data_IF_710102095990
#
_entry.id   IF_710102095990
#
_cell.length_a   1.000
_cell.length_b   1.000
_cell.length_c   1.000
_cell.angle_alpha   90.00
_cell.angle_beta   90.00
_cell.angle_gamma   90.00
#
_symmetry.space_group_name_H-M   'P 1'
#
loop_
_entity.id
_entity.type
_entity.pdbx_description
1 polymer ?
#
# COMPACT_ATOMS: atom_id res chain seq x y z
N UNK A 1 -30.04 -12.85 -43.07
CA UNK A 1 -29.15 -12.89 -41.63
C UNK A 1 -28.43 -13.06 -41.36
N UNK A 2 -27.64 -11.99 -41.04
CA UNK A 2 -26.11 -12.81 -40.95
C UNK A 2 -26.05 -11.98 -39.23
N UNK A 3 -25.43 -13.01 -38.26
CA UNK A 3 -24.71 -13.21 -37.26
C UNK A 3 -23.80 -12.07 -36.70
N UNK A 4 -23.33 -11.15 -36.61
CA UNK A 4 -22.19 -10.38 -36.26
C UNK A 4 -22.15 -11.19 -34.77
N UNK A 5 -21.41 -12.19 -34.69
CA UNK A 5 -20.90 -12.50 -33.57
C UNK A 5 -19.62 -11.22 -33.23
N UNK A 6 -20.34 -10.21 -31.83
CA UNK A 6 -19.84 -9.45 -31.59
C UNK A 6 -18.36 -10.18 -30.34
N UNK A 7 -17.27 -10.52 -30.62
CA UNK A 7 -16.10 -11.31 -30.09
C UNK A 7 -15.72 -9.96 -28.87
N UNK A 8 -16.34 -10.07 -27.33
CA UNK A 8 -15.75 -8.97 -26.49
C UNK A 8 -14.10 -10.07 -26.76
N UNK A 9 -13.30 -9.19 -27.24
CA UNK A 9 -11.38 -9.29 -26.92
C UNK A 9 -11.46 -8.59 -25.72
N UNK A 10 -11.50 -9.68 -24.77
CA UNK A 10 -10.80 -9.16 -23.37
C UNK A 10 -9.36 -8.75 -23.53
N UNK A 11 -9.89 -7.29 -23.69
CA UNK A 11 -8.51 -6.32 -23.67
C UNK A 11 -7.41 -7.14 -22.56
N UNK A 12 -6.31 -7.72 -23.11
CA UNK A 12 -5.38 -7.86 -22.16
C UNK A 12 -4.25 -6.95 -21.65
N UNK A 13 -4.69 -6.42 -20.60
CA UNK A 13 -3.89 -5.18 -20.11
C UNK A 13 -2.47 -5.85 -20.07
N UNK A 14 -1.29 -5.40 -20.84
CA UNK A 14 -0.10 -5.48 -21.05
C UNK A 14 0.91 -5.00 -20.29
N UNK A 15 1.16 -5.31 -18.72
CA UNK A 15 2.33 -4.53 -18.23
C UNK A 15 3.00 -4.17 -18.94
N UNK A 16 3.60 -2.81 -18.92
CA UNK A 16 4.56 -1.67 -20.05
C UNK A 16 5.46 -1.89 -19.32
N UNK A 17 6.65 -2.40 -19.55
CA UNK A 17 8.69 -2.87 -19.19
C UNK A 17 8.76 -0.64 -19.21
N UNK A 18 9.60 -0.68 -18.35
CA UNK A 18 10.21 0.78 -18.67
C UNK A 18 10.38 1.28 -20.06
N UNK A 19 10.85 0.38 -21.03
CA UNK A 19 11.61 0.59 -22.39
C UNK A 19 10.03 0.93 -22.88
N UNK A 20 9.47 0.10 -23.09
CA UNK A 20 8.53 0.29 -23.71
C UNK A 20 7.33 1.30 -23.87
N UNK A 21 7.19 1.68 -21.99
CA UNK A 21 6.78 2.88 -22.08
C UNK A 21 7.46 4.22 -22.12
N UNK A 22 8.76 3.68 -22.17
CA UNK A 22 9.61 5.03 -22.97
C UNK A 22 9.17 5.58 -24.59
N UNK A 23 8.79 4.50 -25.16
CA UNK A 23 8.29 4.02 -26.34
C UNK A 23 7.37 4.58 -26.65
N UNK A 24 6.48 5.01 -26.16
CA UNK A 24 5.29 4.78 -26.10
C UNK A 24 4.60 6.24 -25.81
N UNK A 25 4.93 7.00 -26.89
CA UNK A 25 4.18 8.11 -26.39
C UNK A 25 2.29 7.71 -26.37
N UNK A 26 1.43 8.64 -25.54
CA UNK A 26 -0.11 7.98 -25.49
C UNK A 26 -0.54 9.36 -25.67
N UNK A 27 -1.24 9.43 -26.94
CA UNK A 27 -1.93 10.55 -27.38
C UNK A 27 -2.41 11.50 -26.35
N UNK A 28 -2.67 11.07 -25.22
CA UNK A 28 -3.17 11.66 -24.25
C UNK A 28 -1.98 12.79 -22.97
N UNK A 29 -0.94 11.81 -23.29
CA UNK A 29 0.33 12.01 -22.24
C UNK A 29 1.57 12.41 -22.98
N UNK A 30 2.49 13.57 -22.81
CA UNK A 30 3.56 13.40 -23.64
C UNK A 30 4.93 13.16 -22.47
N UNK A 31 4.55 12.19 -21.94
CA UNK A 31 5.29 11.55 -20.56
C UNK A 31 6.25 10.66 -21.09
N UNK A 32 7.49 10.95 -20.64
CA UNK A 32 8.62 10.12 -20.92
C UNK A 32 8.95 9.07 -19.34
N UNK A 33 9.13 7.74 -20.06
CA UNK A 33 9.13 6.98 -18.42
C UNK A 33 10.26 6.67 -17.85
N UNK A 34 11.56 7.45 -18.14
CA UNK A 34 12.25 7.85 -17.58
C UNK A 34 12.25 9.10 -16.51
N UNK A 35 11.58 10.00 -17.27
CA UNK A 35 11.30 10.90 -16.16
C UNK A 35 10.16 10.76 -15.19
N UNK A 36 9.10 10.19 -15.56
CA UNK A 36 8.61 9.46 -14.54
C UNK A 36 9.07 8.33 -13.17
N UNK A 37 10.29 8.08 -13.52
CA UNK A 37 11.06 7.15 -12.89
C UNK A 37 12.27 7.78 -11.68
N UNK A 38 12.87 8.92 -12.85
CA UNK A 38 13.56 9.56 -12.12
C UNK A 38 12.90 10.51 -10.61
N UNK A 39 11.47 11.06 -11.24
CA UNK A 39 10.97 11.32 -10.04
C UNK A 39 10.67 10.47 -8.74
N UNK A 40 10.22 8.96 -9.59
CA UNK A 40 9.99 8.33 -7.94
C UNK A 40 11.01 7.99 -7.69
N UNK A 41 12.68 8.14 -8.00
CA UNK A 41 13.82 8.05 -7.41
C UNK A 41 13.96 9.03 -6.62
N UNK A 42 13.32 10.59 -6.59
CA UNK A 42 13.57 11.55 -5.93
C UNK A 42 12.99 11.40 -4.53
N UNK A 43 11.48 10.99 -4.55
CA UNK A 43 10.36 10.46 -3.75
C UNK A 43 11.47 9.44 -2.59
N UNK A 44 11.51 8.66 -2.96
CA UNK A 44 12.62 7.50 -2.52
C UNK A 44 13.61 8.29 -1.83
N UNK A 45 14.41 9.02 -2.28
CA UNK A 45 15.69 10.01 -1.44
C UNK A 45 14.34 9.97 -0.45
N UNK A 46 13.93 11.14 -0.23
CA UNK A 46 13.31 11.99 0.32
C UNK A 46 13.09 11.36 1.44
N UNK A 47 12.08 9.66 1.34
CA UNK A 47 11.39 8.86 2.24
C UNK A 47 12.07 8.76 3.60
N UNK A 48 11.92 9.20 4.53
CA UNK A 48 12.44 9.19 6.02
C UNK A 48 11.81 8.09 6.61
N UNK A 49 10.45 6.86 6.04
CA UNK A 49 9.43 6.52 6.77
C UNK A 49 10.24 4.90 6.64
N UNK A 50 10.07 4.39 7.97
CA UNK A 50 10.72 3.03 8.30
C UNK A 50 10.14 1.96 8.45
N UNK A 51 8.47 1.85 8.49
CA UNK A 51 8.01 0.74 8.71
C UNK A 51 8.20 -0.47 7.45
N UNK A 52 8.05 -1.87 7.46
CA UNK A 52 8.27 -2.46 6.67
C UNK A 52 7.82 -2.29 5.36
N UNK A 53 6.61 -2.09 5.19
CA UNK A 53 5.79 -1.68 4.35
C UNK A 53 6.51 -0.75 3.21
N UNK A 54 7.12 0.32 3.54
CA UNK A 54 7.69 1.82 3.29
C UNK A 54 9.32 0.76 3.15
N UNK A 55 9.81 0.33 2.97
CA UNK A 55 11.08 -0.28 3.10
C UNK A 55 10.71 -1.34 1.55
N UNK A 56 9.84 -1.72 1.99
CA UNK A 56 9.14 -2.48 0.40
C UNK A 56 8.65 -2.25 -0.36
N UNK A 57 8.12 -1.57 -0.46
CA UNK A 57 7.90 -0.23 -1.88
C UNK A 57 9.31 0.63 -1.92
N UNK A 58 10.37 1.05 -1.12
CA UNK A 58 11.56 1.65 -1.43
C UNK A 58 12.10 -0.12 -2.16
N UNK A 59 12.06 -0.98 -1.97
CA UNK A 59 13.03 -2.07 -2.36
C UNK A 59 12.35 -2.15 -3.91
N UNK A 60 10.91 -2.40 -3.65
CA UNK A 60 10.54 -2.89 -5.37
C UNK A 60 11.37 -1.43 -6.48
N UNK A 61 10.87 -0.21 -6.10
CA UNK A 61 11.36 0.39 -7.06
C UNK A 61 12.81 0.80 -6.69
N UNK A 62 14.02 -0.11 -6.48
CA UNK A 62 15.57 -0.13 -6.51
C UNK A 62 16.10 -1.15 -6.98
N UNK A 63 14.94 -2.05 -6.94
CA UNK A 63 15.47 -3.63 -7.49
C UNK A 63 15.01 -3.53 -9.08
N UNK A 64 13.62 -3.30 -8.88
CA UNK A 64 12.46 -3.11 -10.26
C UNK A 64 12.74 -2.23 -10.66
N UNK A 65 12.66 -1.90 -12.13
CA UNK A 65 12.17 -0.64 -13.05
C UNK A 65 10.99 -0.77 -13.54
N UNK A 66 10.29 -1.45 -13.07
CA UNK A 66 8.84 -2.13 -13.50
C UNK A 66 7.88 -1.35 -12.51
N UNK A 67 6.40 -0.77 -13.50
CA UNK A 67 5.71 0.22 -12.90
C UNK A 67 4.58 -0.78 -12.51
N UNK A 68 3.50 -0.18 -11.07
CA UNK A 68 2.56 -1.57 -11.04
C UNK A 68 1.24 -0.72 -11.37
N UNK A 69 1.10 0.49 -11.06
CA UNK A 69 -0.17 0.86 -11.56
C UNK A 69 -0.34 1.64 -12.80
N UNK A 70 0.67 2.22 -13.42
CA UNK A 70 0.60 2.93 -14.77
C UNK A 70 0.58 2.12 -16.02
N UNK A 71 -0.24 2.17 -16.65
CA UNK A 71 -0.70 1.56 -18.11
C UNK A 71 -0.54 2.39 -18.75
N UNK A 72 -0.23 1.77 -20.46
CA UNK A 72 -0.39 2.97 -21.41
C UNK A 72 -1.22 3.86 -21.41
N UNK A 73 -2.62 3.76 -21.36
CA UNK A 73 -3.35 4.60 -21.55
C UNK A 73 -4.25 5.20 -20.24
N UNK A 74 -3.61 4.87 -18.97
CA UNK A 74 -4.61 5.44 -17.99
C UNK A 74 -3.37 4.72 -16.33
N UNK A 75 -3.93 5.61 -15.21
CA UNK A 75 -3.83 4.61 -13.61
C UNK A 75 -4.74 3.32 -13.49
N UNK A 76 -4.30 2.54 -13.57
CA UNK A 76 -5.23 1.09 -12.78
C UNK A 76 -6.06 1.62 -12.24
N UNK A 77 -7.61 0.91 -12.55
CA UNK A 77 -8.78 0.92 -12.00
C UNK A 77 -8.62 0.29 -10.14
N UNK A 78 -7.63 -0.36 -10.32
CA UNK A 78 -7.42 -0.82 -9.03
C UNK A 78 -6.85 -0.22 -8.17
N UNK A 79 -6.68 1.02 -8.33
CA UNK A 79 -6.00 2.12 -7.53
C UNK A 79 -7.92 2.79 -6.60
N UNK A 80 -8.69 2.71 -7.63
CA UNK A 80 -10.16 2.99 -7.22
C UNK A 80 -10.98 2.28 -6.09
N UNK A 81 -9.99 0.53 -6.36
CA UNK A 81 -10.66 0.15 -5.51
C UNK A 81 -9.71 -0.23 -3.93
N UNK A 82 -8.18 -0.29 -4.33
CA UNK A 82 -7.76 0.50 -3.32
C UNK A 82 -8.07 1.12 -2.45
N UNK A 83 -8.58 2.34 -2.61
CA UNK A 83 -9.29 3.86 -2.21
C UNK A 83 -10.60 3.47 -1.65
N UNK A 84 -11.10 2.78 -1.73
CA UNK A 84 -12.49 2.08 -1.49
C UNK A 84 -12.18 1.47 -0.17
N UNK A 85 -11.29 0.50 -0.24
CA UNK A 85 -10.72 0.16 1.18
C UNK A 85 -10.07 1.26 2.52
N UNK A 86 -8.99 1.88 1.79
CA UNK A 86 -9.02 2.92 2.60
C UNK A 86 -9.55 3.86 3.19
N UNK A 87 -10.38 4.43 2.52
CA UNK A 87 -11.15 5.54 2.91
C UNK A 87 -12.50 5.07 3.85
N UNK A 88 -11.99 3.21 4.47
CA UNK A 88 -12.68 2.79 5.54
C UNK A 88 -12.06 2.58 6.84
N UNK A 89 -10.63 2.89 6.44
CA UNK A 89 -9.21 2.50 7.85
C UNK A 89 -9.78 3.44 9.09
N UNK A 90 -10.56 4.49 9.38
CA UNK A 90 -11.16 4.78 10.33
C UNK A 90 -11.71 3.94 11.43
N UNK A 91 -12.79 3.47 10.64
CA UNK A 91 -13.32 2.31 11.18
C UNK A 91 -12.54 1.53 11.90
N UNK A 92 -11.40 0.88 11.66
CA UNK A 92 -10.32 0.01 11.79
C UNK A 92 -9.63 0.91 12.41
N UNK A 93 -9.69 2.02 13.22
CA UNK A 93 -8.83 2.60 14.46
C UNK A 93 -7.50 3.52 13.68
N UNK A 94 -7.43 3.56 12.61
CA UNK A 94 -6.44 4.37 11.81
C UNK A 94 -6.90 5.48 11.40
N UNK A 95 -5.95 6.62 10.71
CA UNK A 95 -6.66 7.93 10.29
C UNK A 95 -5.56 7.96 8.43
N UNK A 96 -6.50 8.18 8.05
CA UNK A 96 -6.67 7.90 6.06
C UNK A 96 -4.93 8.51 6.36
N UNK A 97 -5.17 9.53 6.31
CA UNK A 97 -3.81 10.17 6.27
C UNK A 97 -2.34 9.11 5.92
N UNK A 98 -2.19 8.58 7.01
CA UNK A 98 -1.63 7.14 7.04
C UNK A 98 -1.31 6.19 5.87
N UNK A 99 -2.25 6.36 4.60
CA UNK A 99 -1.99 5.73 3.30
C UNK A 99 -1.89 6.59 2.55
N UNK A 100 -1.84 7.77 2.78
CA UNK A 100 -1.94 8.92 1.73
C UNK A 100 -3.25 9.19 1.01
N UNK A 101 -4.39 8.96 1.76
CA UNK A 101 -5.81 8.94 1.31
C UNK A 101 -5.89 10.14 0.40
N UNK A 102 -5.83 11.55 0.80
CA UNK A 102 -6.41 13.14 0.36
C UNK A 102 -4.80 13.06 -1.10
N UNK A 103 -4.06 12.86 -0.73
CA UNK A 103 -3.10 12.84 -1.93
C UNK A 103 -3.27 12.03 -3.24
N UNK A 104 -3.77 11.09 -2.93
CA UNK A 104 -3.61 10.21 -3.89
C UNK A 104 -5.44 9.87 -4.28
N UNK A 105 -6.36 10.59 -3.82
CA UNK A 105 -7.77 10.93 -4.58
C UNK A 105 -7.00 11.86 -5.37
N UNK A 106 -6.96 13.33 -4.83
CA UNK A 106 -6.47 14.29 -5.39
C UNK A 106 -5.77 14.72 -7.10
N UNK A 107 -4.60 13.63 -7.04
CA UNK A 107 -3.69 13.32 -7.96
C UNK A 107 -4.45 12.32 -9.10
N UNK A 108 -5.39 11.08 -8.55
CA UNK A 108 -6.31 10.64 -9.23
C UNK A 108 -7.49 11.37 -9.88
N UNK A 109 -7.69 12.49 -9.31
CA UNK A 109 -8.84 13.29 -9.81
C UNK A 109 -8.24 14.33 -11.35
N UNK A 110 -6.82 14.24 -10.73
CA UNK A 110 -6.01 15.36 -11.88
C UNK A 110 -5.91 14.78 -13.18
N UNK A 111 -5.35 13.09 -13.14
CA UNK A 111 -5.58 12.10 -13.83
C UNK A 111 -6.10 12.06 -15.22
N UNK A 112 -7.75 11.96 -14.52
CA UNK A 112 -9.08 11.49 -15.19
C UNK A 112 -9.34 13.01 -16.08
N UNK A 113 -9.16 14.02 -14.85
CA UNK A 113 -9.57 16.02 -15.65
C UNK A 113 -8.62 16.38 -16.55
N UNK A 114 -7.35 15.38 -16.72
CA UNK A 114 -6.37 16.50 -17.73
C UNK A 114 -5.68 17.42 -17.05
N UNK A 115 -6.30 17.89 -15.62
CA UNK A 115 -6.01 19.15 -14.75
C UNK A 115 -4.21 19.27 -14.22
N UNK A 116 -3.26 19.41 -14.72
CA UNK A 116 -1.55 19.46 -14.55
C UNK A 116 -1.10 20.77 -14.89
N UNK A 117 0.05 20.56 -13.99
CA UNK A 117 0.56 22.60 -14.01
C UNK A 117 1.34 22.24 -15.17
N UNK A 118 1.15 23.55 -16.52
CA UNK A 118 1.78 23.37 -18.06
C UNK A 118 3.40 23.96 -17.62
N UNK A 119 3.34 24.14 -16.25
CA UNK A 119 5.25 24.18 -15.76
C UNK A 119 5.63 22.83 -15.90
N UNK A 120 6.80 22.23 -16.25
CA UNK A 120 7.17 20.58 -16.14
C UNK A 120 7.96 20.85 -14.74
N UNK A 121 8.69 21.83 -14.44
CA UNK A 121 8.89 22.06 -13.30
C UNK A 121 7.89 21.89 -12.10
N UNK A 122 6.70 22.22 -11.95
CA UNK A 122 5.27 22.60 -11.09
C UNK A 122 5.40 21.29 -10.21
N UNK A 123 5.02 21.57 -8.75
CA UNK A 123 4.81 20.16 -8.36
C UNK A 123 3.37 19.23 -8.85
N UNK A 124 2.82 19.58 -9.37
CA UNK A 124 1.36 18.81 -10.16
C UNK A 124 1.41 19.17 -12.09
N UNK A 125 3.05 19.02 -12.52
CA UNK A 125 3.30 18.82 -13.25
C UNK A 125 2.87 17.09 -13.78
N UNK A 126 2.48 16.99 -14.82
CA UNK A 126 1.86 15.58 -15.53
C UNK A 126 3.22 14.45 -14.57
N UNK A 127 4.37 14.42 -15.03
CA UNK A 127 5.92 13.58 -14.64
C UNK A 127 5.27 13.45 -13.26
N UNK A 128 5.43 14.49 -12.40
CA UNK A 128 5.07 14.39 -11.20
C UNK A 128 4.24 13.90 -10.13
N UNK A 129 2.63 14.12 -10.65
CA UNK A 129 1.60 13.49 -10.65
C UNK A 129 2.02 11.89 -10.91
N UNK A 130 2.34 11.45 -11.69
CA UNK A 130 2.12 10.08 -12.02
C UNK A 130 3.60 9.16 -11.12
N UNK A 131 4.49 9.96 -11.04
CA UNK A 131 4.96 9.48 -9.67
C UNK A 131 4.62 9.31 -8.47
N UNK A 132 3.98 10.19 -8.34
CA UNK A 132 3.64 10.05 -6.60
C UNK A 132 2.33 9.01 -6.66
N UNK A 133 1.68 9.12 -7.92
CA UNK A 133 0.71 7.88 -7.69
C UNK A 133 1.27 6.70 -7.92
N UNK A 134 2.34 6.42 -8.76
CA UNK A 134 2.85 5.18 -8.93
C UNK A 134 3.34 4.79 -7.35
N UNK A 135 4.24 5.63 -7.04
CA UNK A 135 5.07 5.16 -5.58
C UNK A 135 3.67 5.09 -4.19
N UNK A 136 3.14 6.18 -3.98
CA UNK A 136 2.19 6.41 -3.05
C UNK A 136 0.89 5.33 -3.02
N UNK A 137 0.89 4.65 -4.52
CA UNK A 137 -0.52 3.64 -4.27
C UNK A 137 0.35 2.17 -4.13
N UNK A 138 1.46 2.09 -4.29
CA UNK A 138 2.30 1.07 -3.65
C UNK A 138 2.73 1.31 -2.12
N UNK A 139 3.03 2.21 -1.86
CA UNK A 139 3.09 2.46 -0.22
C UNK A 139 1.64 2.22 0.52
N UNK A 140 0.63 2.64 0.21
CA UNK A 140 -0.34 2.78 0.47
C UNK A 140 -1.29 1.34 0.55
N UNK A 141 -1.05 0.44 -0.55
CA UNK A 141 -0.97 -0.64 -1.00
C UNK A 141 -0.16 -2.01 0.34
N UNK A 142 0.63 -1.98 0.30
CA UNK A 142 1.37 -2.33 0.90
C UNK A 142 1.29 -1.85 2.26
N UNK A 143 1.09 -0.85 2.92
CA UNK A 143 0.26 -1.02 4.39
C UNK A 143 -0.36 -1.07 4.75
N UNK A 144 -1.30 -1.29 3.91
CA UNK A 144 -3.29 -1.82 4.72
C UNK A 144 -2.95 -3.16 4.59
N UNK A 145 -2.12 -4.10 3.58
CA UNK A 145 -2.15 -5.53 3.44
C UNK A 145 -1.09 -6.11 4.35
N UNK A 146 -0.19 -5.47 4.10
CA UNK A 146 0.82 -5.91 5.13
C UNK A 146 0.13 -5.55 6.97
N UNK A 147 -0.24 -4.60 6.95
CA UNK A 147 -0.54 -3.93 8.28
C UNK A 147 -1.96 -4.71 8.40
N UNK A 148 -2.97 -5.35 7.90
CA UNK A 148 -3.99 -5.90 8.10
C UNK A 148 -3.55 -7.44 8.43
N UNK A 149 -2.52 -7.79 7.73
CA UNK A 149 -2.42 -9.73 8.11
C UNK A 149 -1.18 -9.51 9.22
N UNK A 150 -0.40 -8.34 8.81
CA UNK A 150 0.97 -9.30 9.96
C UNK A 150 0.92 -8.14 11.10
N UNK A 151 0.00 -6.64 11.35
CA UNK A 151 0.38 -5.82 11.95
C UNK A 151 0.87 -4.83 11.71
N UNK A 152 0.37 -3.75 12.17
CA UNK A 152 1.19 -2.61 11.81
C UNK A 152 2.24 -2.06 12.61
N UNK A 153 2.23 -2.68 14.17
CA UNK A 153 3.70 -2.51 15.15
C UNK A 153 4.16 -4.11 15.03
N UNK A 154 5.31 -4.16 15.44
CA UNK A 154 6.23 -5.00 15.05
C UNK A 154 6.23 -5.71 16.74
N UNK A 155 5.46 -6.99 17.11
CA UNK A 155 5.20 -7.60 18.32
C UNK A 155 6.78 -7.49 19.16
N UNK A 156 7.61 -7.93 18.44
CA UNK A 156 9.30 -7.88 18.53
C UNK A 156 9.70 -6.87 19.28
N UNK A 157 9.17 -5.58 18.58
CA UNK A 157 9.59 -4.29 19.08
C UNK A 157 8.84 -3.46 20.48
N UNK A 158 7.19 -3.93 20.11
CA UNK A 158 6.45 -3.31 21.06
C UNK A 158 6.17 -3.81 22.25
N UNK A 159 6.65 -5.34 22.79
CA UNK A 159 6.63 -6.29 24.00
C UNK A 159 7.62 -6.67 24.89
N UNK A 160 8.69 -6.54 23.29
CA UNK A 160 10.42 -7.43 24.04
C UNK A 160 10.83 -7.31 25.51
N UNK A 161 10.45 -5.71 25.80
CA UNK A 161 11.20 -5.14 25.84
C UNK A 161 10.80 -4.13 27.53
N UNK A 162 9.56 -5.07 27.75
CA UNK A 162 9.03 -4.36 29.32
C UNK A 162 9.52 -4.91 30.50
N UNK A 163 10.13 -6.15 30.54
CA UNK A 163 11.16 -6.35 31.75
C UNK A 163 12.55 -6.71 32.07
N UNK A 164 13.09 -5.82 32.69
CA UNK A 164 14.66 -6.03 32.53
C UNK A 164 15.00 -7.03 33.69
N UNK A 165 15.81 -8.04 32.92
CA UNK A 165 16.56 -9.18 33.60
C UNK A 165 17.03 -8.86 34.98
N UNK A 166 17.16 -9.36 36.20
CA UNK A 166 17.43 -8.60 37.28
C UNK A 166 18.84 -8.97 37.75
N UNK A 167 19.18 -10.24 37.12
CA UNK A 167 20.21 -10.98 37.56
C UNK A 167 21.42 -10.81 36.31
N UNK A 168 21.53 -9.78 35.33
CA UNK A 168 22.53 -9.44 34.39
C UNK A 168 23.16 -8.06 34.66
N UNK A 169 24.01 -7.65 35.23
CA UNK A 169 24.50 -6.60 35.63
C UNK A 169 25.44 -5.81 34.95
N UNK A 170 26.20 -6.62 33.77
CA UNK A 170 27.01 -6.31 32.16
C UNK A 170 26.13 -6.50 30.99
N UNK A 171 25.15 -6.95 30.85
CA UNK A 171 24.63 -6.66 29.80
C UNK A 171 22.58 -6.73 29.71
N UNK A 172 22.48 -5.40 30.11
CA UNK A 172 20.90 -5.56 30.47
C UNK A 172 20.35 -6.35 29.16
N UNK A 173 19.83 -7.44 29.60
CA UNK A 173 18.76 -8.55 28.81
C UNK A 173 18.14 -8.39 29.47
N UNK A 174 16.65 -8.09 28.15
CA UNK A 174 15.15 -7.62 28.58
C UNK A 174 14.64 -9.51 28.44
N UNK A 175 13.69 -9.62 29.75
CA UNK A 175 12.93 -10.72 29.29
C UNK A 175 11.94 -10.43 28.11
N UNK A 176 11.58 -11.78 27.56
CA UNK A 176 10.58 -11.83 26.33
C UNK A 176 9.49 -12.83 27.05
N UNK A 177 8.29 -11.48 27.37
CA UNK A 177 7.15 -11.59 28.25
C UNK A 177 6.08 -12.53 27.41
N UNK A 178 6.43 -12.45 25.72
CA UNK A 178 5.35 -13.51 25.04
C UNK A 178 6.69 -14.13 23.61
N UNK A 179 6.29 -15.27 23.93
CA UNK A 179 6.55 -15.87 22.81
C UNK A 179 5.52 -15.81 21.36
N UNK A 180 5.68 -14.72 20.84
CA UNK A 180 5.03 -14.80 19.78
C UNK A 180 5.61 -15.12 18.54
N UNK A 181 5.00 -16.03 17.98
CA UNK A 181 5.24 -17.11 16.66
C UNK A 181 4.48 -16.21 15.47
N UNK A 182 4.72 -15.04 14.88
CA UNK A 182 4.27 -14.24 14.15
C UNK A 182 5.03 -14.55 12.77
N UNK A 183 4.68 -14.94 11.75
CA UNK A 183 5.44 -14.06 10.93
C UNK A 183 5.40 -12.73 10.37
N UNK A 184 6.41 -12.40 10.10
CA UNK A 184 6.78 -10.85 9.35
C UNK A 184 6.64 -11.04 7.85
N UNK A 185 5.89 -9.84 7.22
CA UNK A 185 6.15 -9.80 5.99
C UNK A 185 7.64 -10.22 5.13
N UNK A 186 7.88 -11.31 3.98
CA UNK A 186 8.98 -11.34 3.64
C UNK A 186 9.41 -11.26 2.14
N UNK A 187 10.26 -10.92 1.39
CA UNK A 187 10.53 -10.70 0.29
C UNK A 187 9.39 -11.88 -0.84
N UNK A 188 8.87 -12.66 -0.42
CA UNK A 188 7.94 -13.33 -1.00
C UNK A 188 6.91 -13.36 -1.17
N UNK A 189 6.55 -12.67 -0.20
CA UNK A 189 5.30 -11.71 -0.06
C UNK A 189 5.25 -10.33 -0.41
N UNK A 190 6.38 -9.62 -0.89
CA UNK A 190 6.49 -8.92 -1.50
C UNK A 190 6.44 -8.90 -2.77
N UNK A 191 6.89 -10.10 -3.84
CA UNK A 191 6.79 -10.57 -5.09
C UNK A 191 5.39 -11.16 -5.49
N UNK A 192 4.53 -11.59 -4.11
CA UNK A 192 3.48 -11.68 -4.33
C UNK A 192 2.30 -10.83 -4.56
N UNK A 193 2.86 -9.69 -3.18
CA UNK A 193 1.49 -8.53 -3.44
C UNK A 193 1.70 -7.50 -4.93
N UNK A 194 2.92 -7.59 -5.60
CA UNK A 194 3.40 -6.77 -6.62
C UNK A 194 2.97 -7.36 -7.96
N UNK A 195 2.93 -8.98 -7.69
CA UNK A 195 2.12 -9.59 -8.70
C UNK A 195 0.89 -9.12 -9.21
N UNK A 196 0.03 -9.06 -7.75
CA UNK A 196 -1.31 -9.13 -7.81
C UNK A 196 -2.37 -7.44 -8.23
N UNK A 197 -1.15 -6.87 -7.85
CA UNK A 197 -1.29 -5.58 -8.35
C UNK A 197 -1.31 -5.18 -9.97
N UNK A 198 0.04 -6.35 -10.65
CA UNK A 198 -0.43 -6.63 -12.09
C UNK A 198 -1.23 -7.35 -12.70
N UNK A 199 -2.10 -8.54 -11.98
CA UNK A 199 -2.56 -9.66 -12.34
C UNK A 199 -4.18 -9.05 -12.69
N UNK A 200 -5.35 -9.45 -12.55
CA UNK A 200 -6.43 -8.68 -13.02
C UNK A 200 -7.25 -8.39 -11.67
N UNK A 201 -8.49 -7.69 -11.57
CA UNK A 201 -8.99 -7.49 -10.76
C UNK A 201 -9.83 -8.03 -10.01
N UNK A 202 -10.43 -9.34 -10.10
CA UNK A 202 -10.74 -10.61 -9.06
C UNK A 202 -9.92 -10.84 -8.05
N UNK A 203 -8.56 -11.25 -8.56
CA UNK A 203 -7.47 -11.60 -8.02
C UNK A 203 -7.30 -10.27 -6.76
N UNK A 204 -6.66 -9.26 -7.70
CA UNK A 204 -6.80 -7.71 -6.65
C UNK A 204 -7.54 -7.57 -5.51
N UNK A 205 -9.07 -8.06 -5.51
CA UNK A 205 -10.11 -7.33 -4.90
C UNK A 205 -10.10 -8.79 -3.96
N UNK A 206 -9.66 -9.84 -3.80
CA UNK A 206 -9.47 -11.00 -3.08
C UNK A 206 -8.64 -11.05 -1.89
N UNK A 207 -7.17 -10.49 -2.61
CA UNK A 207 -6.08 -10.08 -2.02
C UNK A 207 -6.37 -9.66 -0.67
N UNK A 208 -6.85 -8.18 -1.34
CA UNK A 208 -7.46 -7.29 0.10
C UNK A 208 -8.55 -7.55 0.76
N UNK A 209 -9.58 -8.43 0.08
CA UNK A 209 -10.37 -8.82 1.35
C UNK A 209 -9.56 -10.21 2.43
N UNK A 210 -8.62 -11.09 1.50
CA UNK A 210 -7.98 -12.08 2.71
C UNK A 210 -6.84 -11.53 3.41
N UNK A 211 -6.90 -10.08 3.43
CA UNK A 211 -5.84 -9.40 3.80
C UNK A 211 -6.08 -9.39 5.75
N UNK A 212 -7.35 -9.32 5.76
CA UNK A 212 -7.74 -9.39 6.97
C UNK A 212 -7.39 -10.71 7.84
N UNK A 213 -7.28 -9.82 9.09
CA UNK A 213 -6.84 -10.76 10.29
C UNK A 213 -8.12 -12.00 10.90
N UNK A 214 -7.91 -13.31 10.65
CA UNK A 214 -8.71 -14.71 10.88
C UNK A 214 -9.05 -14.98 12.52
N UNK A 215 -8.57 -14.19 12.95
CA UNK A 215 -8.88 -14.02 14.75
C UNK A 215 -10.16 -13.81 14.91
N UNK A 216 -10.95 -14.70 15.64
CA UNK A 216 -12.67 -14.73 15.29
C UNK A 216 -12.79 -13.55 16.36
N UNK A 217 -12.00 -12.71 17.32
CA UNK A 217 -12.74 -11.81 18.24
C UNK A 217 -12.01 -10.36 17.55
N UNK A 218 -11.31 -10.62 16.44
CA UNK A 218 -10.93 -8.69 15.55
C UNK A 218 -12.24 -8.43 15.47
N UNK A 219 -13.30 -8.82 14.56
CA UNK A 219 -14.64 -8.19 13.85
C UNK A 219 -15.64 -7.89 15.61
N UNK A 220 -15.37 -8.05 16.30
CA UNK A 220 -15.85 -7.91 18.02
C UNK A 220 -15.21 -7.05 18.40
N UNK A 221 -14.21 -6.48 18.78
CA UNK A 221 -13.25 -5.55 18.81
C UNK A 221 -13.55 -4.13 17.81
N UNK A 222 -13.71 -3.95 16.72
CA UNK A 222 -14.06 -3.23 15.47
C UNK A 222 -15.37 -3.15 16.20
N UNK A 223 -16.08 -3.89 16.33
CA UNK A 223 -17.67 -2.98 16.40
C UNK A 223 -17.57 -2.45 17.54
N UNK A 224 -16.92 -3.06 18.61
CA UNK A 224 -16.90 -2.40 20.17
C UNK A 224 -15.69 -1.00 19.94
N UNK A 225 -14.93 -0.97 19.31
CA UNK A 225 -13.98 0.38 18.98
C UNK A 225 -15.12 1.55 18.27
N UNK A 226 -15.87 0.77 17.13
CA UNK A 226 -16.81 1.65 16.21
C UNK A 226 -18.22 2.43 17.23
N UNK A 227 -18.19 1.35 18.48
CA UNK A 227 -19.75 1.91 19.67
C UNK A 227 -18.64 2.97 20.67
N UNK A 228 -17.78 2.95 21.20
CA UNK A 228 -17.30 3.52 21.92
C UNK A 228 -16.49 4.94 21.58
N UNK A 229 -17.36 5.59 22.46
CA UNK A 229 -16.44 7.18 23.13
C UNK A 229 -15.12 7.27 24.03
N UNK A 230 -15.53 6.25 25.17
CA UNK A 230 -14.36 6.21 26.22
C UNK A 230 -12.84 6.00 25.83
N UNK A 231 -12.11 6.89 26.08
CA UNK A 231 -11.01 6.37 25.47
C UNK A 231 -9.92 5.93 26.26
N UNK A 232 -9.71 5.17 27.36
CA UNK A 232 -9.53 4.23 28.18
C UNK A 232 -9.62 3.13 27.07
N UNK A 233 -10.95 2.58 27.50
CA UNK A 233 -11.47 1.77 26.48
C UNK A 233 -11.56 1.64 25.09
N UNK A 234 -11.06 2.06 24.63
CA UNK A 234 -10.64 2.47 23.26
C UNK A 234 -9.05 2.18 22.79
N UNK A 235 -8.18 2.56 23.28
CA UNK A 235 -7.08 2.55 23.78
C UNK A 235 -6.97 0.97 23.98
N UNK A 236 -7.39 0.29 24.82
CA UNK A 236 -7.31 -1.46 24.96
C UNK A 236 -8.06 -1.73 24.11
N UNK A 237 -9.14 -1.45 23.18
CA UNK A 237 -9.71 -2.05 22.13
C UNK A 237 -8.69 -2.28 20.81
N UNK A 238 -7.76 -1.03 20.90
CA UNK A 238 -6.74 -0.77 19.63
C UNK A 238 -5.61 -1.70 19.63
N UNK A 239 -5.12 -1.99 20.97
CA UNK A 239 -4.34 -2.95 21.54
C UNK A 239 -4.79 -4.44 21.12
N UNK A 240 -5.85 -3.95 21.47
CA UNK A 240 -6.26 -6.18 21.39
C UNK A 240 -6.55 -6.57 19.85
N UNK A 241 -7.08 -5.47 19.05
CA UNK A 241 -7.12 -5.36 17.54
C UNK A 241 -5.73 -5.64 17.03
N UNK A 242 -4.74 -5.03 17.31
CA UNK A 242 -3.25 -5.07 16.85
C UNK A 242 -3.05 -6.58 17.30
N UNK A 243 -3.19 -6.86 18.48
CA UNK A 243 -2.79 -8.46 18.83
C UNK A 243 -3.72 -9.75 18.14
N UNK A 244 -4.79 -9.09 17.81
CA UNK A 244 -5.31 -9.93 16.65
C UNK A 244 -4.76 -10.32 14.61
N UNK A 245 -3.59 -9.03 14.81
CA UNK A 245 -3.25 -9.23 13.49
C UNK A 245 -1.79 -10.09 13.93
N UNK A 246 -1.63 -10.42 14.41
CA UNK A 246 -0.19 -11.13 15.44
C UNK A 246 -0.25 -12.37 15.14
N UNK A 247 -1.17 -13.41 13.78
CA UNK A 247 -1.11 -14.52 13.88
C UNK A 247 -0.17 -15.19 13.00
#
# INVERSE_FOLDING_TARGET
MAFVLCSCQKEERMYVSLDDFATLRTSRYDISADRVFSNIRTLILSDKSNSLADMHARKHYNTSMEMLWITRGDVSSKADTLLSYISRVDSLGFSRDKFYYSLLKEDLQRVRTLDFDSIKTADNSAVKVFARLEYYLTKAFLRYTEGQRFGFMNPYKAFNRLDQRKDDTLHVTYRSLYGWHTSLPNDTYLATACAVIKGDMDNFADFLAKSKPHNPLYAKYISALNKTRDKDYRRRLLCNIERCRWE
#
